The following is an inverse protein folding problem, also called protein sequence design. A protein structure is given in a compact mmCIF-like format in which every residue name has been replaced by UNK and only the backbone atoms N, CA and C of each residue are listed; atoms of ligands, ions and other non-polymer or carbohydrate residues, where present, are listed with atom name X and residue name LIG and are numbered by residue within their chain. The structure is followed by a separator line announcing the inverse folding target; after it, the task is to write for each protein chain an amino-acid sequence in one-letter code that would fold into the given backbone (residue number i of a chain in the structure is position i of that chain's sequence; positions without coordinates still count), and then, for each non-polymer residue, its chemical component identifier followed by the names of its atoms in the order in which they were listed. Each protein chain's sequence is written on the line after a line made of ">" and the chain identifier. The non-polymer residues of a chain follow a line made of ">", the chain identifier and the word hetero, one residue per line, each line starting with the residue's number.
data_IF_066538421935
#
_entry.id   IF_066538421935
#
_cell.length_a   1.000
_cell.length_b   1.000
_cell.length_c   1.000
_cell.angle_alpha   90.00
_cell.angle_beta   90.00
_cell.angle_gamma   90.00
#
_symmetry.space_group_name_H-M   'P 1'
#
loop_
_entity.id
_entity.type
_entity.pdbx_description
1 polymer ?
#
# COMPACT_ATOMS: atom_id res chain seq x y z
N UNK A 1 -4.97 -5.97 11.51
CA UNK A 1 -4.93 -7.54 10.93
C UNK A 1 -3.44 -7.32 10.93
N UNK A 2 -2.79 -8.82 10.97
CA UNK A 2 -1.11 -9.09 11.00
C UNK A 2 -0.87 -9.39 9.36
N UNK A 3 0.14 -9.13 8.84
CA UNK A 3 0.70 -9.18 7.70
C UNK A 3 2.27 -9.73 7.96
N UNK A 4 3.15 -10.87 7.90
CA UNK A 4 4.57 -11.13 8.44
C UNK A 4 4.62 -10.73 9.56
N UNK A 5 4.27 -10.89 10.35
CA UNK A 5 4.30 -10.88 12.19
C UNK A 5 3.62 -9.15 12.36
N UNK A 6 3.48 -8.50 11.50
CA UNK A 6 3.43 -6.80 11.62
C UNK A 6 2.02 -6.60 11.61
N UNK A 7 1.51 -5.91 12.65
CA UNK A 7 0.38 -5.47 13.11
C UNK A 7 0.30 -4.20 12.03
N UNK A 8 -0.75 -4.86 10.82
CA UNK A 8 -1.09 -3.39 10.02
C UNK A 8 -2.76 -2.61 10.21
N UNK A 9 -2.69 -1.47 10.45
CA UNK A 9 -3.50 -0.62 10.77
C UNK A 9 -4.29 0.25 9.22
N UNK A 10 -4.96 -0.34 9.04
CA UNK A 10 -5.73 0.63 7.07
C UNK A 10 -5.88 2.12 7.53
N UNK A 11 -6.62 2.31 8.39
CA UNK A 11 -6.88 3.62 8.89
C UNK A 11 -6.02 4.65 9.46
N UNK A 12 -4.58 4.06 8.61
CA UNK A 12 -3.28 4.78 9.21
C UNK A 12 -2.90 5.44 8.46
N UNK A 13 -2.16 6.95 8.03
CA UNK A 13 -1.96 7.66 6.74
C UNK A 13 -0.43 6.67 5.83
N UNK A 14 -0.70 7.04 5.48
CA UNK A 14 0.49 6.33 4.31
C UNK A 14 1.11 7.02 3.28
N UNK A 15 2.21 7.05 2.38
CA UNK A 15 2.63 8.01 1.22
C UNK A 15 3.07 6.63 0.56
N UNK A 16 2.39 6.65 -1.15
CA UNK A 16 2.94 5.61 -1.74
C UNK A 16 3.86 5.83 -2.45
N UNK A 17 5.23 5.40 -2.90
CA UNK A 17 5.91 5.80 -3.97
C UNK A 17 6.31 4.95 -5.15
N UNK A 18 6.05 5.68 -6.33
CA UNK A 18 6.14 4.54 -7.66
C UNK A 18 7.28 4.50 -7.66
N UNK A 19 8.81 4.83 -7.67
CA UNK A 19 10.05 4.41 -7.74
C UNK A 19 10.85 5.42 -6.11
N UNK A 20 11.77 4.96 -6.11
CA UNK A 20 12.74 5.17 -4.83
C UNK A 20 13.32 6.71 -5.24
N UNK A 21 13.32 6.90 -6.98
CA UNK A 21 13.45 8.44 -6.94
C UNK A 21 12.58 9.67 -7.17
N UNK A 22 11.24 8.99 -7.31
CA UNK A 22 10.24 10.35 -7.51
C UNK A 22 9.49 10.49 -5.80
N UNK A 23 9.02 11.72 -6.12
CA UNK A 23 8.26 12.40 -4.85
C UNK A 23 7.48 11.54 -4.92
N UNK A 24 6.73 11.50 -3.25
CA UNK A 24 5.88 9.93 -2.76
C UNK A 24 4.37 10.54 -3.02
N UNK A 25 3.53 10.34 -3.05
CA UNK A 25 2.13 10.52 -3.17
C UNK A 25 1.51 10.46 -1.73
N UNK A 26 1.19 11.60 -0.93
CA UNK A 26 0.47 10.58 0.41
C UNK A 26 -1.08 10.68 0.21
N UNK A 27 -1.26 9.89 1.27
CA UNK A 27 -2.72 9.51 1.55
C UNK A 27 -2.93 9.37 2.94
N UNK A 28 -4.08 10.03 3.51
CA UNK A 28 -4.64 9.97 4.70
C UNK A 28 -5.18 8.34 5.43
N UNK A 29 -5.17 7.32 4.56
CA UNK A 29 -5.87 6.16 4.84
C UNK A 29 -4.76 5.37 4.31
N UNK A 30 -3.87 4.23 4.88
CA UNK A 30 -3.02 2.65 4.02
C UNK A 30 -4.04 2.02 2.62
N UNK A 31 -5.24 2.19 3.69
CA UNK A 31 -6.34 1.26 2.07
C UNK A 31 -6.60 2.11 1.15
N UNK A 32 -6.41 3.53 1.45
CA UNK A 32 -6.50 4.39 -0.18
C UNK A 32 -5.30 4.50 -0.78
N UNK A 33 -4.08 4.21 -0.44
CA UNK A 33 -2.82 4.03 -0.87
C UNK A 33 -2.69 2.98 -1.83
N UNK A 34 -3.02 1.73 -0.94
CA UNK A 34 -3.26 0.42 -1.99
C UNK A 34 -4.01 0.46 -2.95
N UNK A 35 -5.27 1.04 -2.78
CA UNK A 35 -6.28 1.26 -3.90
C UNK A 35 -6.03 2.17 -5.20
N UNK A 36 -4.87 3.12 -5.03
CA UNK A 36 -4.26 3.61 -5.95
C UNK A 36 -2.80 3.17 -6.42
N UNK A 37 -2.21 2.51 -5.69
CA UNK A 37 -0.90 1.31 -5.95
C UNK A 37 -1.81 0.37 -7.25
N UNK A 38 -2.54 -0.50 -6.85
CA UNK A 38 -3.00 -1.04 -7.91
C UNK A 38 -3.79 -0.85 -9.09
N UNK A 39 -3.85 0.22 -9.12
CA UNK A 39 -4.70 1.03 -10.57
C UNK A 39 -3.81 1.21 -11.10
N UNK A 40 -2.50 1.48 -10.81
CA UNK A 40 -1.32 1.74 -12.40
C UNK A 40 -1.00 0.54 -12.97
N UNK A 41 -1.18 0.72 -13.84
CA UNK A 41 -1.37 0.20 -15.06
C UNK A 41 0.10 -0.90 -15.39
N UNK A 42 1.11 -0.29 -15.06
CA UNK A 42 2.76 -0.42 -15.64
C UNK A 42 3.74 -1.57 -14.32
N UNK A 43 3.62 -2.20 -14.97
CA UNK A 43 4.51 -3.62 -14.17
C UNK A 43 6.21 -3.48 -13.63
N UNK A 44 6.43 -2.52 -14.09
CA UNK A 44 7.71 -1.56 -14.34
C UNK A 44 7.84 -0.95 -13.16
N UNK A 45 6.35 0.03 -12.93
CA UNK A 45 6.26 0.99 -11.46
C UNK A 45 6.03 0.03 -10.62
N UNK A 46 5.28 -1.00 -10.67
CA UNK A 46 4.91 -2.07 -9.55
C UNK A 46 6.07 -2.59 -8.67
N UNK A 47 6.93 -2.87 -9.52
CA UNK A 47 8.36 -3.88 -8.56
C UNK A 47 9.28 -3.00 -7.90
N UNK A 48 8.95 -1.26 -8.80
CA UNK A 48 9.95 -0.06 -7.75
C UNK A 48 8.73 0.22 -6.74
N UNK A 49 7.65 0.05 -6.61
CA UNK A 49 6.54 0.74 -5.55
C UNK A 49 6.51 0.26 -4.37
N UNK A 50 6.69 1.41 -3.45
CA UNK A 50 6.26 0.66 -2.28
C UNK A 50 5.50 2.27 -1.52
N UNK A 51 4.97 1.79 -0.15
CA UNK A 51 4.00 2.36 0.85
C UNK A 51 4.73 2.72 1.88
N UNK A 52 4.87 3.55 2.50
CA UNK A 52 4.90 3.41 3.66
C UNK A 52 4.02 4.44 4.69
N UNK A 53 4.03 3.68 5.76
CA UNK A 53 3.10 4.46 6.90
C UNK A 53 3.49 5.35 7.58
N UNK A 54 2.69 5.98 8.57
CA UNK A 54 3.62 7.15 8.86
C UNK A 54 4.27 6.46 10.58
N UNK A 55 3.66 4.81 11.01
CA UNK A 55 4.31 4.62 12.04
C UNK A 55 5.80 4.08 11.18
N UNK A 56 6.47 4.47 9.86
CA UNK A 56 7.35 3.45 9.70
C UNK A 56 7.38 2.47 8.46
N UNK A 57 6.19 2.13 8.93
CA UNK A 57 6.02 0.59 7.93
C UNK A 57 5.91 0.48 6.79
N UNK A 58 7.30 0.03 5.42
CA UNK A 58 6.98 -0.23 4.69
C UNK A 58 6.41 -1.65 3.98
N UNK A 59 5.47 -1.51 2.87
CA UNK A 59 4.87 -2.41 2.27
C UNK A 59 5.67 -2.43 0.70
N UNK A 60 5.98 -3.37 0.37
CA UNK A 60 6.58 -3.82 -1.31
C UNK A 60 5.14 -4.35 -1.86
N UNK A 61 5.65 -4.51 -3.08
CA UNK A 61 4.38 -4.50 -4.45
C UNK A 61 3.89 -6.42 -3.74
N UNK A 62 4.61 -7.22 -3.63
CA UNK A 62 4.12 -8.41 -2.70
C UNK A 62 3.01 -8.06 -1.59
N UNK A 63 3.13 -7.30 -0.63
CA UNK A 63 2.27 -7.06 0.21
C UNK A 63 1.33 -5.65 0.16
N UNK A 64 1.42 -5.44 -0.79
CA UNK A 64 0.41 -3.66 -1.74
C UNK A 64 -0.69 -5.05 -2.06
N UNK A 65 -0.01 -6.60 -2.54
CA UNK A 65 -1.52 -6.98 -3.52
C UNK A 65 -2.02 -7.68 -2.26
N UNK A 66 -1.62 -8.45 -1.03
CA UNK A 66 -2.13 -9.33 -0.15
C UNK A 66 -3.38 -8.24 0.97
N UNK A 67 -2.72 -6.81 0.97
CA UNK A 67 -3.70 -5.82 1.51
C UNK A 67 -4.55 -5.53 0.84
N UNK A 68 -4.50 -5.43 -1.11
CA UNK A 68 -5.49 -5.09 -1.98
C UNK A 68 -6.24 -6.48 -1.85
N UNK A 69 -6.12 -7.60 -1.74
CA UNK A 69 -6.75 -9.07 -1.92
C UNK A 69 -7.70 -8.68 -0.54
N UNK A 70 -7.38 -8.89 0.68
CA UNK A 70 -7.51 -8.38 2.06
C UNK A 70 -8.99 -7.17 2.13
N UNK A 71 -8.18 -6.16 1.51
CA UNK A 71 -9.61 -4.67 1.12
C UNK A 71 -10.91 -5.55 0.37
N UNK A 72 -10.39 -6.25 -0.78
CA UNK A 72 -11.72 -6.97 -1.83
C UNK A 72 -12.40 -7.98 -1.05
N UNK A 73 -11.70 -8.29 0.20
CA UNK A 73 -12.86 -9.25 0.94
C UNK A 73 -13.70 -8.93 1.92
N UNK A 74 -13.26 -7.81 2.62
CA UNK A 74 -14.03 -7.22 3.64
C UNK A 74 -14.58 -6.01 2.93
N UNK A 75 -14.63 -5.26 2.05
CA UNK A 75 -15.31 -4.46 2.11
C UNK A 75 -16.74 -4.69 1.26
N UNK A 76 -16.91 -5.65 0.64
CA UNK A 76 -18.31 -6.49 0.37
C UNK A 76 -19.60 -6.91 1.39
N UNK A 77 -19.34 -5.62 2.53
CA UNK A 77 -20.45 -6.19 4.11
C UNK A 77 -21.00 -4.80 3.83
#
# INVERSE_FOLDING_TARGET
>A
MIIHGKTVVLDESATFYEDRFKHGMFFPYLSQAVRHAVSIPCARQQQAASIVTQSGVQFGWAEINVLNDYLLQHEER
#
